data_IF_697638696032
#
_entry.id   IF_697638696032
#
_cell.length_a   1.000
_cell.length_b   1.000
_cell.length_c   1.000
_cell.angle_alpha   90.00
_cell.angle_beta   90.00
_cell.angle_gamma   90.00
#
_symmetry.space_group_name_H-M   'P 1'
#
loop_
_entity.id
_entity.type
_entity.pdbx_description
1 polymer ?
#
# COMPACT_ATOMS: atom_id res chain seq x y z
N UNK A 1 8.36 -1.37 -20.04
CA UNK A 1 6.86 -1.03 -19.88
C UNK A 1 6.79 -1.27 -18.64
N UNK A 2 6.23 -1.06 -17.95
CA UNK A 2 5.94 -1.05 -15.84
C UNK A 2 4.52 -2.12 -16.26
N UNK A 3 4.99 -3.24 -15.61
CA UNK A 3 4.36 -4.27 -15.55
C UNK A 3 3.13 -3.73 -14.02
N UNK A 4 1.86 -3.27 -14.56
CA UNK A 4 0.84 -2.88 -13.24
C UNK A 4 0.39 -4.08 -12.38
N UNK A 5 0.89 -5.16 -13.17
CA UNK A 5 -0.15 -6.65 -12.15
C UNK A 5 0.79 -6.85 -10.74
N UNK A 6 1.32 -5.61 -10.17
CA UNK A 6 2.89 -5.55 -9.43
C UNK A 6 2.48 -4.41 -8.36
N UNK A 7 1.49 -3.80 -8.78
CA UNK A 7 0.78 -2.12 -7.81
C UNK A 7 0.19 -2.70 -7.00
N UNK A 8 0.76 -2.97 -5.03
CA UNK A 8 0.16 -3.40 -4.07
C UNK A 8 -0.70 -1.73 -3.90
N UNK A 9 -1.88 -1.90 -3.44
CA UNK A 9 -2.88 -0.84 -3.15
C UNK A 9 -3.36 0.16 -3.48
N UNK A 10 -2.64 0.32 -4.97
CA UNK A 10 -3.42 1.20 -5.41
C UNK A 10 -5.01 1.70 -6.16
N UNK A 11 -5.46 1.36 -5.04
CA UNK A 11 -7.29 1.60 -4.68
C UNK A 11 -7.53 2.77 -5.61
N UNK A 12 -8.42 2.70 -6.06
CA UNK A 12 -9.51 3.99 -6.57
C UNK A 12 -9.57 5.45 -5.82
N UNK A 13 -9.50 5.29 -4.52
CA UNK A 13 -9.70 6.13 -3.24
C UNK A 13 -8.28 7.30 -3.56
N UNK A 14 -7.13 6.65 -4.02
CA UNK A 14 -6.19 7.46 -4.31
C UNK A 14 -6.21 8.61 -5.50
N UNK A 15 -7.04 8.17 -6.58
CA UNK A 15 -7.12 8.85 -7.58
C UNK A 15 -6.02 9.21 -8.52
N UNK A 16 -5.86 7.64 -8.61
CA UNK A 16 -4.69 7.15 -9.35
C UNK A 16 -5.13 6.34 -10.77
N UNK A 17 -4.53 6.81 -11.76
CA UNK A 17 -4.61 6.07 -13.36
C UNK A 17 -5.12 4.13 -13.03
N UNK A 18 -4.10 3.54 -12.43
CA UNK A 18 -4.59 2.52 -12.38
C UNK A 18 -5.35 2.26 -11.06
N UNK A 19 -6.62 1.32 -11.37
CA UNK A 19 -7.64 1.29 -10.40
C UNK A 19 -7.61 -0.09 -10.16
N UNK A 20 -6.80 -0.71 -8.97
CA UNK A 20 -6.60 -2.19 -8.32
C UNK A 20 -7.89 -2.28 -7.26
N UNK A 21 -8.79 -1.96 -7.62
CA UNK A 21 -10.04 -2.18 -6.76
C UNK A 21 -10.10 -1.05 -5.37
N UNK A 22 -11.21 -1.00 -4.66
CA UNK A 22 -11.58 -0.22 -3.74
C UNK A 22 -10.87 -0.85 -2.52
N UNK A 23 -10.22 0.34 -1.61
CA UNK A 23 -9.96 -0.44 -0.22
C UNK A 23 -10.74 -1.12 0.92
N UNK A 24 -11.82 -0.95 0.64
CA UNK A 24 -12.95 -0.64 1.11
C UNK A 24 -13.49 -2.24 1.38
N UNK A 25 -13.30 -2.71 -0.18
CA UNK A 25 -13.64 -4.35 -0.64
C UNK A 25 -12.38 -5.09 0.17
N UNK A 26 -11.21 -4.62 0.27
CA UNK A 26 -10.09 -5.43 1.34
C UNK A 26 -9.70 -5.15 2.99
N UNK A 27 -11.18 -4.67 3.62
CA UNK A 27 -11.46 -4.61 4.64
C UNK A 27 -11.66 -5.60 5.27
N UNK A 28 -11.09 -6.55 6.42
CA UNK A 28 -11.59 -7.87 6.60
C UNK A 28 -11.64 -7.40 8.58
N UNK A 29 -12.54 -8.21 8.97
CA UNK A 29 -12.14 -8.42 11.26
C UNK A 29 -10.79 -8.43 11.33
N UNK A 30 -9.74 -9.72 10.29
CA UNK A 30 -8.38 -10.10 10.70
C UNK A 30 -7.81 -10.21 9.70
N UNK A 31 -6.27 -9.98 9.36
CA UNK A 31 -4.98 -10.39 8.83
C UNK A 31 -5.05 -11.45 9.22
N UNK A 32 -4.32 -12.43 8.19
CA UNK A 32 -3.61 -14.08 8.34
C UNK A 32 -2.13 -13.65 8.01
N UNK A 33 -1.36 -12.32 8.09
CA UNK A 33 0.16 -12.05 8.25
C UNK A 33 0.40 -11.16 8.92
N UNK A 34 1.66 -10.92 9.59
CA UNK A 34 2.12 -9.93 10.53
C UNK A 34 1.87 -8.65 10.19
N UNK A 35 1.41 -7.88 11.19
CA UNK A 35 1.66 -6.78 10.45
C UNK A 35 3.01 -5.53 10.72
N UNK A 36 3.20 -5.85 11.58
CA UNK A 36 4.75 -5.52 11.75
C UNK A 36 5.60 -5.51 10.73
N UNK A 37 6.01 -6.81 10.06
CA UNK A 37 6.58 -7.23 9.00
C UNK A 37 6.46 -6.61 7.84
N UNK A 38 5.50 -6.81 7.07
CA UNK A 38 4.43 -5.98 6.55
C UNK A 38 5.03 -4.21 6.35
N UNK A 39 4.75 -4.12 7.06
CA UNK A 39 5.19 -2.12 7.68
C UNK A 39 6.60 -1.92 7.30
N UNK A 40 7.34 -3.20 8.29
CA UNK A 40 8.76 -2.93 8.17
C UNK A 40 9.39 -3.11 6.75
N UNK A 41 8.44 -3.99 6.25
CA UNK A 41 9.06 -4.11 4.51
C UNK A 41 9.02 -3.11 3.95
N UNK A 42 7.72 -2.39 4.12
CA UNK A 42 7.41 -1.48 3.30
C UNK A 42 8.13 0.07 3.45
N UNK A 43 8.72 0.04 4.66
CA UNK A 43 9.47 0.93 5.09
C UNK A 43 10.84 1.06 4.23
N UNK A 44 11.23 -0.36 4.46
CA UNK A 44 12.64 -0.27 4.00
C UNK A 44 12.56 0.32 2.03
N UNK A 45 11.20 -0.04 1.61
CA UNK A 45 11.40 0.41 -0.10
C UNK A 45 12.23 1.51 -0.41
N UNK A 46 12.73 1.39 -1.60
CA UNK A 46 13.23 2.83 -2.72
C UNK A 46 12.22 3.56 -2.84
N UNK A 47 12.69 4.60 -2.41
CA UNK A 47 11.41 5.69 -3.38
C UNK A 47 11.53 5.84 -4.96
N UNK A 48 10.85 5.58 -5.72
CA UNK A 48 10.70 6.25 -6.80
C UNK A 48 10.39 7.50 -7.61
N UNK A 49 9.28 8.03 -7.21
CA UNK A 49 8.38 9.00 -7.45
C UNK A 49 7.92 10.14 -6.16
N UNK A 50 7.90 11.00 -6.25
CA UNK A 50 7.28 11.66 -5.47
C UNK A 50 6.44 13.10 -6.05
N UNK A 51 5.17 13.21 -5.79
CA UNK A 51 5.03 14.53 -6.12
C UNK A 51 4.21 15.42 -4.76
N UNK A 52 3.80 16.42 -4.65
CA UNK A 52 3.00 17.22 -3.80
C UNK A 52 1.53 17.28 -4.16
N UNK A 53 0.91 16.68 -3.29
CA UNK A 53 -0.25 16.60 -3.42
C UNK A 53 -1.39 16.02 -1.83
N UNK A 54 -2.32 16.55 -1.39
CA UNK A 54 -3.46 16.41 -0.53
C UNK A 54 -3.22 15.21 -0.68
N UNK A 55 -3.33 13.84 0.67
CA UNK A 55 -3.65 12.50 0.52
C UNK A 55 -4.70 12.43 2.02
N UNK A 56 -5.51 11.74 1.63
CA UNK A 56 -6.62 11.88 2.79
C UNK A 56 -7.18 10.10 3.12
N UNK A 57 -7.26 9.85 3.97
CA UNK A 57 -7.63 8.79 4.62
C UNK A 57 -8.90 8.15 3.69
N UNK A 58 -8.44 6.80 2.97
CA UNK A 58 -9.76 6.64 1.98
C UNK A 58 -11.07 5.85 2.85
N UNK A 59 -10.68 5.44 3.87
CA UNK A 59 -11.75 5.31 4.66
C UNK A 59 -12.54 6.48 5.52
N UNK A 60 -11.76 7.85 6.53
CA UNK A 60 -12.78 8.06 7.07
C UNK A 60 -12.31 9.68 6.40
N UNK A 61 -11.90 9.81 5.12
CA UNK A 61 -11.39 10.86 4.03
C UNK A 61 -11.05 12.33 5.42
N UNK A 62 -10.46 11.93 5.93
CA UNK A 62 -9.79 12.65 6.92
C UNK A 62 -8.01 13.13 6.34
N UNK A 63 -8.23 14.30 6.34
CA UNK A 63 -6.39 14.79 5.95
C UNK A 63 -5.53 13.76 6.54
N UNK A 64 -4.74 13.19 5.72
CA UNK A 64 -3.53 12.65 5.78
C UNK A 64 -1.54 13.32 5.80
N UNK A 65 -1.70 13.62 4.88
CA UNK A 65 -0.53 14.54 4.45
C UNK A 65 -0.07 15.23 2.72
N UNK A 66 0.96 16.31 2.98
CA UNK A 66 0.65 17.12 1.61
C UNK A 66 2.10 16.06 0.44
N UNK A 67 2.02 14.55 0.89
CA UNK A 67 3.22 13.68 0.05
C UNK A 67 2.66 12.98 -0.42
N UNK A 68 2.64 12.53 -1.94
CA UNK A 68 2.70 11.08 -2.06
C UNK A 68 3.58 10.66 -3.01
N UNK A 69 4.32 10.02 -2.23
CA UNK A 69 5.97 9.16 -2.79
C UNK A 69 5.43 7.72 -3.20
N UNK A 70 5.96 7.22 -4.26
CA UNK A 70 5.61 5.63 -4.77
C UNK A 70 7.54 5.11 -4.56
N UNK A 71 6.98 3.84 -3.89
CA UNK A 71 7.97 2.86 -3.54
C UNK A 71 8.05 1.44 -3.88
N UNK A 72 9.18 0.99 -3.87
CA UNK A 72 9.06 0.19 -5.06
C UNK A 72 10.65 -1.04 -4.12
N UNK A 73 10.46 -2.05 -4.17
CA UNK A 73 11.60 -2.88 -3.54
C UNK A 73 12.51 -3.64 -5.26
N UNK A 74 11.80 -3.34 -6.42
CA UNK A 74 12.23 -3.72 -7.31
C UNK A 74 11.45 -4.25 -8.54
N UNK A 75 10.43 -5.18 -7.44
CA UNK A 75 9.01 -5.82 -7.88
C UNK A 75 8.03 -5.35 -7.86
N UNK A 76 7.74 -4.61 -6.33
CA UNK A 76 6.43 -4.39 -6.44
C UNK A 76 6.36 -3.20 -6.21
N UNK A 77 5.31 -2.16 -6.18
CA UNK A 77 4.93 -0.49 -6.29
C UNK A 77 3.81 -0.44 -5.20
N UNK A 78 4.25 0.39 -4.12
CA UNK A 78 3.11 1.19 -3.37
C UNK A 78 3.34 2.57 -3.14
N UNK A 79 2.36 3.21 -2.11
CA UNK A 79 2.02 4.75 -1.97
C UNK A 79 2.69 4.61 -0.59
N UNK A 80 3.72 5.89 -0.38
CA UNK A 80 3.82 6.20 1.23
C UNK A 80 2.77 5.98 2.33
N UNK A 81 1.53 6.27 1.84
CA UNK A 81 0.97 6.33 3.14
C UNK A 81 0.26 4.87 3.23
N UNK A 82 0.71 3.77 2.03
CA UNK A 82 0.20 1.96 2.85
C UNK A 82 0.45 1.44 4.09
N UNK A 83 1.69 1.73 4.69
CA UNK A 83 2.41 1.20 5.89
C UNK A 83 1.16 2.10 6.98
N UNK A 84 0.95 3.42 6.63
CA UNK A 84 0.00 3.94 7.93
C UNK A 84 -1.38 3.13 8.04
N UNK A 85 -1.86 3.12 6.63
CA UNK A 85 -3.35 2.19 6.58
C UNK A 85 -3.07 0.89 7.04
N UNK A 86 -2.29 0.25 6.50
CA UNK A 86 -2.21 -1.19 7.43
C UNK A 86 -1.96 -1.33 8.24
N UNK A 87 -0.99 0.03 9.59
CA UNK A 87 -1.09 0.13 11.00
C UNK A 87 -2.89 -0.15 11.03
N UNK A 88 -3.80 1.41 10.95
CA UNK A 88 -4.73 1.62 11.21
C UNK A 88 -5.88 0.53 11.18
N UNK A 89 -6.02 -0.10 9.38
CA UNK A 89 -6.72 -1.01 9.30
C UNK A 89 -6.50 -2.09 9.06
N UNK A 90 -7.31 -3.08 8.75
CA UNK A 90 -7.43 -4.90 8.73
C UNK A 90 -7.48 -5.27 7.28
N UNK A 91 -6.53 -4.89 6.24
CA UNK A 91 -6.62 -4.85 4.89
C UNK A 91 -5.76 -5.94 4.36
N UNK A 92 -7.23 -6.93 4.06
CA UNK A 92 -6.46 -8.35 2.76
C UNK A 92 -5.39 -7.80 1.77
N UNK A 93 -4.51 -8.43 2.13
CA UNK A 93 -3.35 -7.71 0.75
C UNK A 93 -3.43 -9.33 0.17
N UNK A 94 -2.88 -9.51 -0.98
CA UNK A 94 -2.51 -10.54 -1.85
C UNK A 94 -1.52 -11.73 -1.19
N UNK A 95 -2.36 -12.92 -1.12
CA UNK A 95 -1.55 -13.81 -0.71
C UNK A 95 0.12 -13.88 -1.68
N UNK A 96 0.47 -14.06 -2.69
CA UNK A 96 1.53 -14.24 -3.41
C UNK A 96 2.53 -12.95 -2.47
N UNK A 97 2.07 -11.44 -2.13
CA UNK A 97 2.93 -10.80 -1.83
C UNK A 97 2.80 -10.75 0.00
N UNK A 98 2.11 -11.36 0.65
CA UNK A 98 2.40 -11.40 2.01
C UNK A 98 3.15 -12.87 1.76
N UNK A 99 3.42 -13.87 1.13
CA UNK A 99 4.20 -15.16 1.51
C UNK A 99 5.57 -14.38 0.77
N UNK A 100 5.74 -13.30 0.33
CA UNK A 100 6.98 -13.28 -0.37
C UNK A 100 7.99 -12.15 0.90
N UNK A 101 6.66 -11.68 1.53
CA UNK A 101 7.34 -10.63 2.75
C UNK A 101 7.85 -11.97 4.25
N UNK A 102 6.75 -12.57 4.18
CA UNK A 102 7.16 -14.00 5.57
C UNK A 102 8.19 -14.45 5.11
N UNK A 103 8.61 -15.16 4.13
CA UNK A 103 10.30 -15.86 3.17
C UNK A 103 10.81 -14.85 3.23
N UNK A 104 10.98 -13.79 3.52
CA UNK A 104 12.35 -12.79 3.66
C UNK A 104 12.50 -13.36 5.09
N UNK A 105 13.60 -13.78 5.32
CA UNK A 105 14.97 -14.03 6.87
C UNK A 105 15.25 -12.68 7.37
#
# INVERSE_FOLDING_TARGET
MIDFSKNISWFKEFGLDIDTGSIQDCLVNKVSYSKEKVISYLKKGKRIASCPRELYDPITKEFLENSFSVYTDGEYYWIDVLPKIIEKYNIQLTNVFVKKIEELK
#
